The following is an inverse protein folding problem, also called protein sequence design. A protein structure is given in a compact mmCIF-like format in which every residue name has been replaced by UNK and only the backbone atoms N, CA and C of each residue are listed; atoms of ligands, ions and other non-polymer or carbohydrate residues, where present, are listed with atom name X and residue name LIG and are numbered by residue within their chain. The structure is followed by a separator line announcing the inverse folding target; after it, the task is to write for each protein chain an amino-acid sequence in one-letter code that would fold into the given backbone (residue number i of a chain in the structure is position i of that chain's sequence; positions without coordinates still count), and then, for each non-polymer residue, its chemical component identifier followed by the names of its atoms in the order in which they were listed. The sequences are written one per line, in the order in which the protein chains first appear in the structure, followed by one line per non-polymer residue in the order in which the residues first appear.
data_IF_761166803768
#
_entry.id   IF_761166803768
#
_cell.length_a   1.000
_cell.length_b   1.000
_cell.length_c   1.000
_cell.angle_alpha   90.00
_cell.angle_beta   90.00
_cell.angle_gamma   90.00
#
_symmetry.space_group_name_H-M   'P 1'
#
loop_
_entity.id
_entity.type
_entity.pdbx_description
1 polymer ?
#
# COMPACT_ATOMS: atom_id res chain seq x y z
N UNK A 1 -5.40 17.07 9.88
CA UNK A 1 -6.94 16.30 9.12
C UNK A 1 -6.64 14.35 9.56
N UNK A 2 -5.72 13.93 9.20
CA UNK A 2 -5.27 12.71 9.76
C UNK A 2 -5.40 12.02 10.86
N UNK A 3 -4.93 13.21 12.01
CA UNK A 3 -5.28 12.81 13.65
C UNK A 3 -6.73 13.45 13.74
N UNK A 4 -8.05 14.04 13.00
CA UNK A 4 -9.11 13.57 13.63
C UNK A 4 -9.65 12.25 13.21
N UNK A 5 -8.86 11.87 12.00
CA UNK A 5 -9.95 10.06 11.80
C UNK A 5 -8.54 9.25 12.89
N UNK A 6 -7.58 9.66 13.74
CA UNK A 6 -6.87 8.76 14.49
C UNK A 6 -7.78 8.94 15.78
N UNK A 7 -8.14 10.28 16.28
CA UNK A 7 -9.07 10.51 17.43
C UNK A 7 -10.56 9.76 17.35
N UNK A 8 -10.98 9.90 15.97
CA UNK A 8 -12.23 9.60 15.70
C UNK A 8 -12.65 7.78 16.16
N UNK A 9 -11.47 7.46 15.68
CA UNK A 9 -11.23 5.60 16.11
C UNK A 9 -10.91 5.84 17.17
N UNK A 10 -10.02 6.63 18.70
CA UNK A 10 -9.64 6.37 19.19
C UNK A 10 -10.77 6.66 20.32
N UNK A 11 -11.43 6.76 20.18
CA UNK A 11 -13.10 7.49 20.94
C UNK A 11 -14.02 6.51 20.92
N UNK A 12 -14.16 5.41 19.94
CA UNK A 12 -15.03 4.14 20.03
C UNK A 12 -14.92 3.64 20.89
N UNK A 13 -14.29 3.52 21.96
CA UNK A 13 -14.47 2.95 22.61
C UNK A 13 -13.28 3.28 24.68
N UNK A 14 -14.18 3.69 24.97
CA UNK A 14 -13.22 4.32 26.51
C UNK A 14 -12.51 3.34 27.25
N UNK A 15 -12.19 2.12 26.78
CA UNK A 15 -11.69 0.95 27.35
C UNK A 15 -9.84 1.58 27.05
N UNK A 16 -9.38 1.48 28.46
CA UNK A 16 -7.92 1.11 28.89
C UNK A 16 -7.23 0.46 28.10
N UNK A 17 -7.21 -1.09 27.39
CA UNK A 17 -6.80 -1.95 26.51
C UNK A 17 -6.43 -0.83 25.14
N UNK A 18 -7.77 -0.71 24.55
CA UNK A 18 -8.64 0.06 23.52
C UNK A 18 -7.52 1.09 23.28
N UNK A 19 -7.38 2.23 23.94
CA UNK A 19 -6.69 3.27 23.71
C UNK A 19 -5.30 3.79 23.88
N UNK A 20 -5.04 2.36 24.86
CA UNK A 20 -3.42 2.27 25.35
C UNK A 20 -2.58 1.66 24.03
N UNK A 21 -2.95 0.79 23.69
CA UNK A 21 -2.51 -0.67 22.70
C UNK A 21 -3.33 -1.32 21.74
N UNK A 22 -4.57 -1.60 21.50
CA UNK A 22 -5.05 -2.00 20.53
C UNK A 22 -5.28 -1.04 19.16
N UNK A 23 -5.83 -0.20 19.34
CA UNK A 23 -6.02 1.45 18.81
C UNK A 23 -4.28 1.60 17.91
N UNK A 24 -3.97 2.26 18.75
CA UNK A 24 -2.56 2.41 18.05
C UNK A 24 -1.95 1.70 16.98
N UNK A 25 -1.81 0.41 17.48
CA UNK A 25 -0.84 -1.01 16.55
C UNK A 25 -1.99 -0.76 14.95
N UNK A 26 -3.09 -0.94 15.53
CA UNK A 26 -4.07 -1.26 14.12
C UNK A 26 -3.42 -0.01 13.39
N UNK A 27 -3.87 1.57 13.96
CA UNK A 27 -3.49 2.36 12.96
C UNK A 27 -2.30 2.39 12.32
N UNK A 28 -1.14 2.03 12.95
CA UNK A 28 0.18 1.60 12.28
C UNK A 28 0.08 1.03 10.94
N UNK A 29 -0.17 -0.65 11.44
CA UNK A 29 -0.74 -1.62 10.08
C UNK A 29 -1.53 -1.17 8.64
N UNK A 30 -2.78 -0.30 9.30
CA UNK A 30 -3.08 0.21 7.98
C UNK A 30 -2.56 1.14 7.75
N UNK A 31 -1.48 2.39 7.82
CA UNK A 31 -0.55 3.00 7.12
C UNK A 31 0.14 2.17 6.77
N UNK A 32 0.76 1.14 7.34
CA UNK A 32 1.88 0.08 6.19
C UNK A 32 0.98 -0.16 5.24
N UNK A 33 0.47 -0.74 5.36
CA UNK A 33 -0.47 -1.13 3.94
C UNK A 33 -1.39 -0.45 3.15
N UNK A 34 -1.57 0.92 3.60
CA UNK A 34 -1.90 1.67 2.76
C UNK A 34 -0.63 2.63 1.99
N UNK A 35 0.34 2.05 2.23
CA UNK A 35 1.85 2.21 1.90
C UNK A 35 2.75 1.23 0.98
N UNK A 36 1.96 -0.15 1.23
CA UNK A 36 2.61 -0.88 0.56
C UNK A 36 1.84 -1.02 -0.55
N UNK A 37 0.27 -0.78 -0.34
CA UNK A 37 -0.17 -1.17 -1.75
C UNK A 37 -0.32 -0.50 -3.01
N UNK A 38 0.32 0.65 -2.91
CA UNK A 38 0.63 1.31 -4.17
C UNK A 38 2.54 1.38 -4.82
N UNK A 39 2.94 0.97 -3.57
CA UNK A 39 4.53 0.63 -4.23
C UNK A 39 4.38 -0.64 -4.68
N UNK A 40 4.09 -1.91 -4.09
CA UNK A 40 4.02 -3.11 -5.01
C UNK A 40 3.00 -3.05 -6.11
N UNK A 41 1.97 -2.04 -6.34
CA UNK A 41 1.80 -1.89 -7.70
C UNK A 41 2.74 -1.33 -8.73
N UNK A 42 3.29 -0.45 -8.46
CA UNK A 42 4.35 0.43 -9.01
C UNK A 42 5.09 -1.00 -9.56
N UNK A 43 5.93 -1.23 -8.58
CA UNK A 43 6.56 -2.53 -8.70
C UNK A 43 6.53 -3.15 -10.03
N UNK A 44 4.98 -3.63 -10.07
CA UNK A 44 4.26 -5.00 -10.54
C UNK A 44 4.17 -4.19 -12.11
N UNK A 45 4.02 -2.80 -12.03
CA UNK A 45 3.91 -2.32 -13.51
C UNK A 45 5.61 -2.01 -14.23
N UNK A 46 6.19 -2.17 -13.29
CA UNK A 46 8.02 -1.15 -13.36
C UNK A 46 8.42 -2.81 -14.29
N UNK A 47 8.33 -3.83 -13.60
CA UNK A 47 8.92 -5.30 -14.10
C UNK A 47 8.16 -5.64 -15.60
N UNK A 48 6.70 -5.03 -15.65
CA UNK A 48 6.03 -5.06 -17.27
C UNK A 48 6.52 -4.56 -17.78
N UNK A 49 7.26 -3.28 -17.23
CA UNK A 49 7.37 -2.21 -18.48
C UNK A 49 9.03 -2.83 -19.01
N UNK A 50 9.49 -3.10 -18.53
CA UNK A 50 10.87 -3.57 -18.53
C UNK A 50 11.33 -4.72 -19.44
N UNK A 51 10.34 -5.99 -19.40
CA UNK A 51 10.01 -6.63 -20.25
C UNK A 51 9.61 -5.94 -21.21
N UNK A 52 8.59 -5.04 -21.67
CA UNK A 52 8.71 -4.50 -22.96
C UNK A 52 9.63 -3.59 -23.54
N UNK A 53 10.17 -3.15 -22.86
CA UNK A 53 12.01 -2.59 -23.35
C UNK A 53 12.69 -3.39 -23.62
N UNK A 54 13.15 -4.33 -23.16
CA UNK A 54 13.89 -4.96 -23.51
C UNK A 54 13.25 -5.79 -24.74
N UNK A 55 12.03 -5.96 -25.29
CA UNK A 55 11.73 -6.79 -26.57
C UNK A 55 11.40 -5.23 -27.60
N UNK A 56 11.59 -3.86 -27.18
CA UNK A 56 11.50 -3.28 -28.15
C UNK A 56 12.88 -2.65 -28.54
N UNK A 57 14.05 -2.79 -27.95
CA UNK A 57 15.21 -3.14 -27.72
C UNK A 57 16.13 -4.26 -29.29
N UNK A 58 15.46 -5.43 -29.31
CA UNK A 58 15.53 -6.47 -29.85
C UNK A 58 14.51 -6.45 -31.39
N UNK A 59 13.91 -5.31 -31.52
CA UNK A 59 12.84 -5.09 -32.58
C UNK A 59 11.91 -6.65 -32.64
N UNK A 60 11.48 -6.77 -31.52
CA UNK A 60 10.45 -7.93 -31.23
C UNK A 60 9.33 -7.32 -30.16
N UNK A 61 8.12 -7.90 -30.55
CA UNK A 61 7.21 -7.47 -29.70
C UNK A 61 7.39 -8.38 -28.68
N UNK A 62 7.49 -7.55 -27.36
CA UNK A 62 7.24 -7.59 -25.70
C UNK A 62 5.77 -8.43 -25.54
N UNK A 63 5.51 -9.12 -24.39
CA UNK A 63 4.69 -9.62 -23.61
C UNK A 63 3.55 -9.45 -24.19
N UNK A 64 2.72 -9.60 -25.10
CA UNK A 64 1.34 -8.92 -26.11
C UNK A 64 0.31 -9.86 -25.13
N UNK A 65 -0.30 -10.70 -24.74
CA UNK A 65 -0.97 -11.40 -24.31
C UNK A 65 -0.83 -11.43 -22.26
N UNK A 66 -2.05 -10.90 -21.74
CA UNK A 66 -1.76 -11.63 -20.10
C UNK A 66 -1.77 -13.10 -20.00
#
# INVERSE_FOLDING_TARGET
MIDAIYNFGLNLLAQGWWTGIAWPVLWILIKIVVLLLPLMGAVAYLTLWERKLLGFMQVRHGPNRV
#
